data_IF_164609238947
#
_entry.id   IF_164609238947
#
_cell.length_a   1.000
_cell.length_b   1.000
_cell.length_c   1.000
_cell.angle_alpha   90.00
_cell.angle_beta   90.00
_cell.angle_gamma   90.00
#
_symmetry.space_group_name_H-M   'P 1'
#
loop_
_entity.id
_entity.type
_entity.pdbx_description
1 polymer ?
#
# COMPACT_ATOMS: atom_id res chain seq x y z
N UNK A 1 -16.61 -12.03 -21.23
CA UNK A 1 -17.62 -10.94 -21.15
C UNK A 1 -16.61 -9.81 -21.78
N UNK A 2 -17.67 -9.36 -22.85
CA UNK A 2 -17.11 -8.60 -23.54
C UNK A 2 -17.43 -6.55 -22.63
N UNK A 3 -16.30 -6.06 -22.96
CA UNK A 3 -16.86 -4.29 -21.87
C UNK A 3 -17.99 -3.72 -22.40
N UNK A 4 -18.48 -3.94 -23.49
CA UNK A 4 -19.83 -3.37 -24.46
C UNK A 4 -21.01 -3.95 -23.01
N UNK A 5 -21.04 -5.12 -23.20
CA UNK A 5 -21.88 -5.53 -22.47
C UNK A 5 -22.46 -5.17 -21.09
N UNK A 6 -20.85 -5.37 -20.50
CA UNK A 6 -21.02 -4.92 -19.41
C UNK A 6 -21.74 -3.55 -19.00
N UNK A 7 -21.68 -2.42 -20.02
CA UNK A 7 -21.74 -1.03 -19.72
C UNK A 7 -23.13 -0.87 -20.22
N UNK A 8 -23.97 -1.83 -21.05
CA UNK A 8 -25.64 -1.94 -21.29
C UNK A 8 -26.30 -2.52 -19.93
N UNK A 9 -25.79 -2.97 -19.15
CA UNK A 9 -26.17 -4.11 -18.14
C UNK A 9 -26.75 -2.90 -17.25
N UNK A 10 -28.07 -3.53 -16.33
CA UNK A 10 -28.29 -2.98 -14.92
C UNK A 10 -27.12 -3.20 -14.21
N UNK A 11 -26.75 -1.87 -13.52
CA UNK A 11 -25.71 -1.51 -12.48
C UNK A 11 -25.22 -2.86 -11.45
N UNK A 12 -26.66 -3.36 -10.56
CA UNK A 12 -26.47 -4.23 -9.95
C UNK A 12 -25.52 -6.01 -10.88
N UNK A 13 -26.36 -5.87 -12.20
CA UNK A 13 -25.99 -7.41 -12.33
C UNK A 13 -24.24 -7.14 -12.72
N UNK A 14 -23.67 -6.44 -13.05
CA UNK A 14 -22.54 -6.16 -13.86
C UNK A 14 -21.52 -5.72 -13.12
N UNK A 15 -22.31 -5.47 -11.58
CA UNK A 15 -21.14 -4.90 -10.56
C UNK A 15 -20.92 -6.32 -9.85
N UNK A 16 -22.35 -7.24 -9.83
CA UNK A 16 -22.03 -8.64 -9.08
C UNK A 16 -20.82 -9.60 -10.00
N UNK A 17 -20.85 -9.39 -11.38
CA UNK A 17 -20.02 -9.81 -12.25
C UNK A 17 -19.07 -9.87 -12.06
N UNK A 18 -18.23 -8.57 -12.27
CA UNK A 18 -17.03 -7.66 -11.57
C UNK A 18 -16.50 -8.55 -10.69
N UNK A 19 -17.29 -8.24 -9.48
CA UNK A 19 -16.96 -8.85 -7.47
C UNK A 19 -16.85 -10.34 -8.24
N UNK A 20 -17.44 -11.46 -8.92
CA UNK A 20 -17.38 -12.67 -9.19
C UNK A 20 -15.66 -13.06 -9.44
N UNK A 21 -15.55 -12.33 -10.60
CA UNK A 21 -14.40 -12.21 -11.36
C UNK A 21 -13.39 -11.58 -10.68
N UNK A 22 -13.48 -10.57 -9.51
CA UNK A 22 -12.23 -10.71 -8.77
C UNK A 22 -11.79 -11.56 -7.60
N UNK A 23 -13.23 -12.37 -6.74
CA UNK A 23 -12.81 -13.42 -5.90
C UNK A 23 -11.96 -14.33 -6.82
N UNK A 24 -12.63 -14.81 -7.85
CA UNK A 24 -11.94 -15.78 -8.58
C UNK A 24 -10.60 -15.77 -8.89
N UNK A 25 -9.78 -14.90 -9.45
CA UNK A 25 -8.74 -14.38 -9.06
C UNK A 25 -7.84 -14.57 -8.02
N UNK A 26 -8.40 -14.04 -6.98
CA UNK A 26 -7.89 -13.69 -5.45
C UNK A 26 -8.20 -15.21 -5.09
N UNK A 27 -9.12 -16.00 -5.49
CA UNK A 27 -8.67 -17.71 -5.08
C UNK A 27 -7.82 -18.53 -6.02
N UNK A 28 -7.35 -18.48 -7.47
CA UNK A 28 -6.70 -18.73 -8.00
C UNK A 28 -5.17 -18.44 -7.67
N UNK A 29 -5.09 -16.93 -7.30
CA UNK A 29 -3.68 -16.39 -6.64
C UNK A 29 -3.19 -17.19 -5.21
N UNK A 30 -4.39 -17.12 -4.44
CA UNK A 30 -4.13 -18.07 -2.93
C UNK A 30 -3.80 -19.23 -3.10
N UNK A 31 -4.26 -19.95 -4.34
CA UNK A 31 -3.57 -21.28 -4.57
C UNK A 31 -1.83 -21.05 -5.31
N UNK A 32 -1.65 -20.40 -5.69
CA UNK A 32 -0.32 -20.58 -6.43
C UNK A 32 0.60 -20.01 -5.53
N UNK A 33 0.30 -18.69 -4.38
CA UNK A 33 1.23 -18.57 -3.39
C UNK A 33 1.33 -19.66 -2.65
N UNK A 34 0.13 -20.79 -2.54
CA UNK A 34 0.40 -21.52 -1.60
C UNK A 34 1.18 -23.11 -1.95
N UNK A 35 1.20 -22.81 -3.38
CA UNK A 35 1.82 -24.27 -4.15
C UNK A 35 3.34 -23.78 -4.68
N UNK A 36 3.67 -22.60 -4.97
CA UNK A 36 4.88 -21.60 -5.85
C UNK A 36 6.49 -21.97 -5.13
N UNK A 37 7.00 -21.86 -5.43
CA UNK A 37 8.63 -21.85 -5.55
C UNK A 37 8.84 -20.57 -4.54
N UNK A 38 9.28 -20.75 -3.17
CA UNK A 38 9.48 -19.83 -2.45
C UNK A 38 9.95 -18.57 -2.92
N UNK A 39 10.89 -18.53 -4.11
CA UNK A 39 11.28 -17.30 -4.37
C UNK A 39 10.61 -16.49 -5.26
N UNK A 40 9.54 -17.45 -6.09
CA UNK A 40 8.88 -16.45 -6.48
C UNK A 40 7.26 -16.14 -5.79
N UNK A 41 7.59 -16.68 -4.67
CA UNK A 41 5.84 -16.18 -3.38
C UNK A 41 5.75 -14.50 -3.11
N UNK A 42 7.07 -13.95 -3.58
CA UNK A 42 6.45 -12.40 -3.39
C UNK A 42 5.55 -11.84 -4.22
N UNK A 43 5.80 -12.80 -6.19
CA UNK A 43 5.29 -11.91 -6.92
C UNK A 43 3.61 -12.04 -6.92
N UNK A 44 3.22 -13.39 -6.41
CA UNK A 44 2.11 -13.74 -6.01
C UNK A 44 1.96 -12.77 -4.65
N UNK A 45 2.13 -12.88 -3.72
CA UNK A 45 1.68 -11.95 -2.25
C UNK A 45 1.67 -10.55 -3.03
N UNK A 46 2.53 -9.72 -4.08
CA UNK A 46 1.83 -8.30 -4.52
C UNK A 46 0.85 -8.51 -5.64
N UNK A 47 0.71 -9.70 -6.37
CA UNK A 47 -0.18 -9.54 -6.86
C UNK A 47 -1.95 -10.15 -6.23
N UNK A 48 -1.60 -10.58 -5.36
CA UNK A 48 -2.61 -11.18 -4.14
C UNK A 48 -3.33 -9.67 -3.31
N UNK A 49 -2.28 -8.80 -3.06
CA UNK A 49 -2.73 -7.15 -3.05
C UNK A 49 -3.80 -6.38 -3.54
N UNK A 50 -3.19 -6.86 -4.76
CA UNK A 50 -3.73 -5.65 -5.56
C UNK A 50 -5.28 -6.38 -5.87
N UNK A 51 -5.33 -7.46 -6.26
CA UNK A 51 -6.49 -8.17 -6.18
C UNK A 51 -7.77 -8.13 -5.03
N UNK A 52 -7.00 -7.88 -3.89
CA UNK A 52 -8.00 -8.05 -2.48
C UNK A 52 -7.80 -6.35 -2.07
N UNK A 53 -6.90 -5.59 -2.31
CA UNK A 53 -7.01 -4.15 -2.36
C UNK A 53 -8.58 -3.79 -3.54
N UNK A 54 -8.44 -4.05 -4.85
CA UNK A 54 -9.43 -4.19 -5.68
C UNK A 54 -11.10 -4.13 -5.67
N UNK A 55 -10.91 -5.66 -4.77
CA UNK A 55 -12.04 -6.16 -4.73
C UNK A 55 -12.69 -5.22 -3.28
N UNK A 56 -11.97 -4.98 -2.76
CA UNK A 56 -12.23 -4.34 -1.28
C UNK A 56 -12.51 -2.41 -1.64
N UNK A 57 -12.30 -2.21 -3.25
CA UNK A 57 -12.25 -0.50 -3.40
C UNK A 57 -13.85 -0.65 -4.38
N UNK A 58 -14.03 -1.86 -5.49
CA UNK A 58 -15.51 -2.30 -6.05
C UNK A 58 -16.31 -2.54 -4.94
N UNK A 59 -16.24 -3.17 -3.69
CA UNK A 59 -17.06 -3.08 -3.18
C UNK A 59 -17.15 -1.63 -1.92
N UNK A 60 -16.26 -0.75 -2.12
CA UNK A 60 -17.02 0.55 -1.47
C UNK A 60 -17.87 1.53 -2.40
N UNK A 61 -17.20 1.39 -3.67
CA UNK A 61 -17.43 2.52 -4.72
C UNK A 61 -19.06 1.89 -5.24
N UNK A 62 -19.21 0.61 -4.98
CA UNK A 62 -20.09 -0.02 -5.66
C UNK A 62 -21.58 -0.47 -4.32
N UNK A 63 -20.78 0.16 -3.44
CA UNK A 63 -22.11 -0.64 -2.42
C UNK A 63 -23.11 -0.61 -2.13
N UNK A 64 -23.96 0.19 -2.90
CA UNK A 64 -25.48 0.41 -2.90
C UNK A 64 -25.86 -0.91 -4.37
N UNK A 65 -25.13 -0.82 -5.21
CA UNK A 65 -25.41 -1.84 -6.30
C UNK A 65 -25.28 -3.63 -5.83
N UNK A 66 -24.36 -3.46 -4.71
CA UNK A 66 -24.48 -5.23 -3.89
C UNK A 66 -24.88 -5.23 -2.75
N UNK A 67 -25.53 -4.40 -2.16
CA UNK A 67 -26.68 -4.03 -1.54
C UNK A 67 -26.54 -4.96 -0.40
N UNK A 68 -27.51 -6.51 0.23
CA UNK A 68 -27.43 -7.09 1.12
C UNK A 68 -26.54 -8.27 0.80
N UNK A 69 -26.37 -8.49 -0.43
CA UNK A 69 -26.11 -10.02 -0.77
C UNK A 69 -24.17 -9.79 -0.87
N UNK A 70 -23.46 -8.60 0.17
CA UNK A 70 -21.80 -8.47 0.28
C UNK A 70 -22.52 -7.73 1.80
N UNK A 71 -23.24 -8.86 2.92
CA UNK A 71 -23.57 -8.05 4.52
C UNK A 71 -22.27 -7.72 5.21
N UNK A 72 -22.18 -6.56 6.11
CA UNK A 72 -20.82 -6.01 7.01
C UNK A 72 -19.54 -7.00 7.31
N UNK A 73 -20.41 -7.97 7.47
CA UNK A 73 -19.30 -9.05 8.09
C UNK A 73 -18.29 -9.45 6.70
N UNK A 74 -19.29 -9.66 6.24
CA UNK A 74 -18.59 -10.24 4.38
C UNK A 74 -17.46 -9.06 4.22
N UNK A 75 -18.02 -7.72 4.24
CA UNK A 75 -16.92 -6.64 3.94
C UNK A 75 -16.01 -6.44 4.66
N UNK A 76 -16.33 -6.88 5.99
CA UNK A 76 -15.28 -6.60 7.26
C UNK A 76 -13.92 -7.91 7.54
N UNK A 77 -14.22 -9.05 6.60
CA UNK A 77 -13.77 -10.05 6.27
C UNK A 77 -12.50 -9.29 5.09
N UNK A 78 -13.47 -9.33 3.99
CA UNK A 78 -12.32 -8.31 2.75
C UNK A 78 -11.35 -7.42 3.34
N UNK A 79 -11.70 -6.90 4.68
CA UNK A 79 -10.83 -5.51 5.06
C UNK A 79 -9.67 -6.16 6.13
N UNK A 80 -9.76 -7.13 6.67
CA UNK A 80 -9.01 -8.09 7.47
C UNK A 80 -7.78 -8.54 6.56
N UNK A 81 -8.27 -9.08 4.74
CA UNK A 81 -7.21 -9.68 4.30
C UNK A 81 -6.45 -8.63 3.72
N UNK A 82 -7.08 -7.65 3.18
CA UNK A 82 -6.23 -6.12 2.84
C UNK A 82 -5.29 -5.11 3.84
N UNK A 83 -5.89 -5.41 5.03
CA UNK A 83 -4.97 -4.94 6.37
C UNK A 83 -3.90 -6.12 6.55
N UNK A 84 -4.17 -7.19 6.26
CA UNK A 84 -2.86 -9.06 6.14
C UNK A 84 -2.03 -8.09 5.10
N UNK A 85 -1.92 -8.41 3.94
CA UNK A 85 -1.42 -8.10 2.70
C UNK A 85 -0.72 -6.41 3.38
N UNK A 86 -1.32 -5.35 3.50
CA UNK A 86 -0.26 -4.32 3.90
C UNK A 86 0.40 -3.94 4.83
N UNK A 87 -0.15 -5.03 5.62
CA UNK A 87 1.44 -5.37 6.83
C UNK A 87 2.44 -5.88 6.23
N UNK A 88 2.69 -6.63 5.23
CA UNK A 88 3.31 -7.20 4.52
C UNK A 88 4.55 -6.43 3.58
N UNK A 89 3.38 -6.04 2.62
CA UNK A 89 3.86 -5.01 2.04
C UNK A 89 4.68 -3.85 2.86
N UNK A 90 4.16 -3.22 3.32
CA UNK A 90 4.76 -2.30 4.59
C UNK A 90 6.22 -2.59 4.95
N UNK A 91 6.48 -4.01 5.41
CA UNK A 91 7.32 -4.45 5.92
C UNK A 91 8.63 -4.44 4.35
N UNK A 92 8.18 -5.25 3.85
CA UNK A 92 8.97 -5.10 2.07
C UNK A 92 9.25 -4.13 2.37
N UNK A 93 8.34 -2.79 1.81
CA UNK A 93 9.10 -1.36 1.38
C UNK A 93 9.94 -1.17 2.12
N UNK A 94 9.72 -1.33 3.65
CA UNK A 94 10.93 -0.72 4.27
C UNK A 94 11.94 -1.50 4.56
N UNK A 95 12.47 -2.72 4.16
CA UNK A 95 13.51 -3.65 4.17
C UNK A 95 14.24 -3.28 3.12
N UNK A 96 13.49 -3.48 1.81
CA UNK A 96 13.93 -3.16 0.40
C UNK A 96 14.84 -1.56 0.26
N UNK A 97 14.11 -0.36 0.86
CA UNK A 97 14.44 1.02 1.20
C UNK A 97 15.96 0.63 1.76
N UNK A 98 16.29 0.37 2.83
CA UNK A 98 16.91 0.21 4.15
C UNK A 98 18.28 -0.40 3.18
N UNK A 99 18.03 -1.57 2.40
CA UNK A 99 18.93 -2.10 2.13
C UNK A 99 19.65 -1.95 0.61
N UNK A 100 18.74 -0.82 0.13
CA UNK A 100 19.72 0.03 -0.95
C UNK A 100 20.44 0.98 -0.30
N UNK A 101 20.18 1.30 0.44
CA UNK A 101 20.90 2.42 1.27
C UNK A 101 22.43 1.92 1.83
N UNK A 102 22.05 0.70 2.32
CA UNK A 102 22.90 0.24 2.89
C UNK A 102 24.00 -0.21 1.89
N UNK A 103 23.40 -0.80 0.77
CA UNK A 103 24.47 -1.41 -0.33
C UNK A 103 25.27 0.00 -1.16
N UNK A 104 24.65 1.39 -1.10
CA UNK A 104 25.51 2.54 -1.69
C UNK A 104 25.88 3.37 -0.50
N UNK A 105 25.86 2.91 0.85
CA UNK A 105 27.01 3.45 1.56
C UNK A 105 28.29 2.72 1.65
N UNK A 106 27.84 1.28 1.55
CA UNK A 106 28.84 0.16 1.03
C UNK A 106 29.90 0.43 0.01
N UNK A 107 29.16 1.16 -1.24
CA UNK A 107 30.22 0.90 -2.07
C UNK A 107 31.20 2.45 -1.87
N UNK A 108 30.89 3.12 -1.22
CA UNK A 108 31.77 4.57 -1.06
C UNK A 108 32.97 4.53 0.04
N UNK A 109 32.99 3.45 0.80
CA UNK A 109 33.47 3.03 1.78
C UNK A 109 34.71 1.86 1.34
N UNK A 110 34.88 1.27 0.51
CA UNK A 110 35.81 0.50 0.69
C UNK A 110 37.27 0.11 1.20
N UNK A 111 37.42 1.14 2.50
CA UNK A 111 38.88 1.31 3.23
C UNK A 111 38.41 1.92 4.86
N UNK A 112 36.39 2.45 4.91
CA UNK A 112 36.86 2.53 6.43
C UNK A 112 35.54 1.60 7.41
N UNK A 113 35.48 1.78 8.57
CA UNK A 113 34.38 0.79 9.57
C UNK A 113 33.46 1.18 9.02
N UNK A 114 32.39 0.33 8.69
CA UNK A 114 31.15 0.64 8.43
C UNK A 114 30.32 1.97 9.53
N UNK A 115 30.39 3.12 8.40
CA UNK A 115 30.02 4.11 9.05
C UNK A 115 28.77 4.15 10.00
N UNK A 116 28.34 4.97 11.02
CA UNK A 116 27.03 5.42 11.63
C UNK A 116 25.63 4.78 11.04
N UNK A 117 25.77 5.35 9.87
CA UNK A 117 24.01 5.14 8.84
C UNK A 117 24.20 3.82 8.76
N UNK A 118 25.43 3.09 7.84
CA UNK A 118 25.46 1.24 7.49
C UNK A 118 24.91 0.84 8.72
N UNK A 119 25.23 1.32 10.38
CA UNK A 119 25.00 -0.04 11.46
C UNK A 119 23.63 0.30 11.91
N UNK A 120 23.11 2.09 11.85
CA UNK A 120 21.87 1.98 12.42
C UNK A 120 20.33 1.22 11.13
N UNK A 121 21.34 1.37 9.58
CA UNK A 121 20.73 0.29 8.65
C UNK A 121 20.23 -1.05 9.03
N UNK A 122 21.37 -1.73 9.33
CA UNK A 122 21.61 -2.82 9.77
C UNK A 122 20.51 -3.18 11.23
N UNK A 123 20.98 -2.61 12.06
CA UNK A 123 20.11 -2.53 13.27
C UNK A 123 18.53 -2.70 12.76
N UNK A 124 18.12 -1.79 12.19
CA UNK A 124 16.35 -2.05 11.33
C UNK A 124 16.20 -2.30 10.78
N UNK A 125 16.87 -3.31 9.76
CA UNK A 125 17.13 -4.36 8.77
C UNK A 125 16.33 -5.44 10.90
N UNK A 126 17.32 -6.02 11.21
CA UNK A 126 17.17 -7.02 12.27
C UNK A 126 15.92 -7.13 13.03
N UNK A 127 15.32 -5.54 13.02
CA UNK A 127 14.03 -5.38 13.95
C UNK A 127 12.93 -5.55 12.91
N UNK A 128 12.69 -5.19 11.45
CA UNK A 128 11.78 -5.39 10.46
C UNK A 128 12.21 -6.44 9.77
N UNK A 129 12.82 -7.42 10.25
CA UNK A 129 12.90 -8.90 9.80
C UNK A 129 11.80 -9.79 10.54
N UNK A 130 11.39 -9.75 11.53
CA UNK A 130 10.82 -9.84 12.47
C UNK A 130 9.47 -9.63 12.20
N UNK A 131 9.23 -8.44 12.19
CA UNK A 131 7.97 -7.92 11.74
C UNK A 131 6.84 -8.58 10.55
N UNK A 132 8.41 -8.64 9.31
CA UNK A 132 8.15 -9.18 8.20
C UNK A 132 7.17 -10.55 8.06
N UNK A 133 8.21 -11.48 9.13
CA UNK A 133 8.23 -12.97 9.02
C UNK A 133 6.82 -13.01 9.73
N UNK A 134 6.55 -12.02 10.77
CA UNK A 134 5.08 -11.94 11.37
C UNK A 134 4.11 -11.71 10.43
N UNK A 135 3.87 -10.57 9.72
CA UNK A 135 3.25 -10.34 8.35
C UNK A 135 3.02 -11.51 7.30
N UNK A 136 4.22 -11.88 7.20
CA UNK A 136 4.26 -13.01 6.28
C UNK A 136 2.85 -14.22 6.39
N UNK A 137 3.50 -14.87 8.26
CA UNK A 137 2.49 -15.72 8.18
C UNK A 137 1.09 -15.03 8.67
N UNK A 138 0.51 -14.16 8.79
CA UNK A 138 -0.72 -13.49 8.96
C UNK A 138 -1.48 -13.73 7.41
N UNK A 139 -0.91 -13.48 6.28
CA UNK A 139 -0.94 -13.47 4.82
C UNK A 139 -1.29 -15.04 4.71
N UNK A 140 -0.23 -16.01 5.62
CA UNK A 140 -0.58 -17.13 4.80
C UNK A 140 -1.66 -17.64 5.24
N UNK A 141 -2.24 -17.29 6.56
CA UNK A 141 -3.39 -17.80 7.16
C UNK A 141 -4.22 -17.31 6.59
N UNK A 142 -4.59 -15.55 6.39
CA UNK A 142 -5.32 -15.51 5.48
C UNK A 142 -5.74 -15.96 4.45
N UNK A 143 -4.59 -16.11 3.53
CA UNK A 143 -5.20 -17.34 2.44
C UNK A 143 -5.48 -18.66 2.08
N UNK A 144 -5.11 -19.29 3.63
CA UNK A 144 -5.76 -20.19 3.29
C UNK A 144 -7.58 -20.74 4.09
N UNK A 145 -7.43 -19.33 4.46
CA UNK A 145 -9.24 -19.33 4.66
C UNK A 145 -9.78 -18.98 3.49
N UNK A 146 -9.79 -19.62 3.10
CA UNK A 146 -10.45 -19.04 1.41
C UNK A 146 -12.32 -19.64 1.86
N UNK A 147 -13.05 -19.89 2.72
CA UNK A 147 -14.35 -19.77 3.03
C UNK A 147 -14.84 -18.80 3.28
N UNK A 148 -14.26 -17.67 3.68
CA UNK A 148 -14.97 -16.22 4.12
C UNK A 148 -15.44 -15.74 1.99
N UNK A 149 -14.62 -15.95 1.37
CA UNK A 149 -14.60 -15.19 -0.06
C UNK A 149 -15.38 -16.25 -0.65
N UNK A 150 -15.37 -17.69 -0.87
CA UNK A 150 -16.43 -18.86 -1.26
C UNK A 150 -17.87 -18.69 -0.37
N UNK A 151 -18.09 -18.17 0.40
CA UNK A 151 -19.29 -17.25 1.00
C UNK A 151 -19.80 -16.77 0.42
N UNK A 152 -19.18 -15.44 -0.02
CA UNK A 152 -19.71 -14.18 -1.02
C UNK A 152 -19.69 -14.73 -2.22
N UNK A 153 -18.78 -15.50 -2.95
CA UNK A 153 -19.05 -15.68 -4.54
C UNK A 153 -20.06 -16.73 -4.34
N UNK A 154 -20.65 -17.26 -3.50
CA UNK A 154 -21.92 -17.94 -3.52
C UNK A 154 -22.90 -17.40 -3.64
N UNK A 155 -23.08 -16.69 -2.57
CA UNK A 155 -24.26 -15.16 -2.52
C UNK A 155 -24.82 -14.77 -3.40
N UNK A 156 -23.31 -14.22 -3.89
CA UNK A 156 -23.69 -13.37 -5.21
C UNK A 156 -24.08 -14.09 -6.68
N UNK A 157 -23.60 -15.20 -6.60
CA UNK A 157 -23.83 -16.21 -8.26
C UNK A 157 -25.25 -16.67 -7.49
N UNK A 158 -25.89 -17.32 -6.47
CA UNK A 158 -27.68 -17.31 -6.01
C UNK A 158 -28.09 -16.37 -6.56
N UNK A 159 -27.83 -15.10 -6.08
CA UNK A 159 -28.77 -14.20 -6.80
C UNK A 159 -28.66 -13.89 -8.25
N UNK A 160 -27.54 -14.06 -8.70
CA UNK A 160 -27.91 -13.64 -10.47
C UNK A 160 -28.36 -14.69 -11.10
N UNK A 161 -28.73 -15.55 -10.59
CA UNK A 161 -29.97 -17.28 -10.81
C UNK A 161 -31.13 -16.40 -10.39
N UNK A 162 -31.72 -16.34 -8.79
CA UNK A 162 -32.42 -15.72 -8.74
C UNK A 162 -33.44 -14.88 -8.66
N UNK A 163 -32.72 -13.30 -9.40
CA UNK A 163 -33.16 -12.28 -9.72
C UNK A 163 -34.29 -12.05 -11.00
N UNK A 164 -35.02 -12.79 -10.95
CA UNK A 164 -35.93 -12.01 -11.97
C UNK A 164 -35.83 -10.44 -12.42
N UNK A 165 -35.33 -9.86 -13.40
CA UNK A 165 -34.75 -8.61 -13.69
C UNK A 165 -36.61 -7.97 -13.95
N UNK A 166 -38.00 -8.37 -13.55
CA UNK A 166 -38.78 -7.62 -12.96
C UNK A 166 -39.30 -6.46 -12.79
N UNK A 167 -38.86 -5.85 -12.83
CA UNK A 167 -39.93 -4.42 -12.64
C UNK A 167 -40.06 -3.88 -11.35
N UNK A 168 -38.28 -3.13 -11.25
CA UNK A 168 -37.76 -2.48 -10.06
C UNK A 168 -38.02 -1.00 -10.77
N UNK A 169 -38.12 -0.14 -10.30
CA UNK A 169 -37.60 1.36 -10.45
C UNK A 169 -36.44 1.72 -11.19
N UNK A 170 -36.42 2.60 -12.64
CA UNK A 170 -35.82 2.55 -13.69
C UNK A 170 -33.89 2.26 -13.01
N UNK A 171 -33.44 0.90 -12.87
CA UNK A 171 -32.46 0.41 -12.71
C UNK A 171 -31.42 1.44 -13.25
N UNK A 172 -30.59 2.25 -12.57
CA UNK A 172 -29.63 2.58 -13.07
C UNK A 172 -28.72 2.01 -13.92
N UNK A 173 -28.30 2.09 -14.92
CA UNK A 173 -27.34 1.08 -16.01
C UNK A 173 -25.93 1.20 -15.37
N UNK A 174 -25.22 0.07 -15.35
CA UNK A 174 -23.85 0.44 -15.03
C UNK A 174 -23.02 1.28 -15.50
N UNK A 175 -23.15 1.73 -16.29
CA UNK A 175 -22.45 2.81 -17.52
C UNK A 175 -22.58 4.69 -16.92
N UNK A 176 -24.10 4.61 -15.76
CA UNK A 176 -24.41 5.72 -15.47
C UNK A 176 -23.71 5.79 -13.94
N UNK A 177 -23.73 4.91 -13.19
CA UNK A 177 -23.66 4.62 -12.09
C UNK A 177 -21.86 4.56 -12.14
N UNK A 178 -21.20 4.36 -13.17
CA UNK A 178 -19.55 4.33 -12.86
C UNK A 178 -19.60 5.83 -13.91
N UNK A 179 -20.03 6.39 -13.88
CA UNK A 179 -19.85 8.17 -14.65
C UNK A 179 -20.22 8.98 -13.24
N UNK A 180 -21.15 8.86 -12.50
CA UNK A 180 -21.41 9.28 -11.41
C UNK A 180 -20.43 9.17 -10.67
N UNK A 181 -19.94 8.03 -10.07
CA UNK A 181 -18.48 7.83 -9.29
C UNK A 181 -17.20 8.48 -10.17
N UNK A 182 -17.14 8.06 -11.37
CA UNK A 182 -15.72 8.68 -12.17
C UNK A 182 -15.65 10.04 -11.70
N UNK A 183 -16.77 11.17 -12.02
CA UNK A 183 -17.32 12.21 -11.76
C UNK A 183 -16.73 12.63 -9.93
N UNK A 184 -17.25 11.95 -9.32
CA UNK A 184 -16.75 12.60 -7.54
C UNK A 184 -15.42 12.10 -7.53
N UNK A 185 -14.79 10.98 -7.92
CA UNK A 185 -13.68 10.67 -8.13
C UNK A 185 -12.41 11.53 -8.80
N UNK A 186 -13.03 12.17 -9.80
CA UNK A 186 -12.04 13.00 -10.61
C UNK A 186 -12.04 14.60 -9.96
N UNK A 187 -13.24 14.86 -9.03
CA UNK A 187 -13.26 16.09 -8.04
C UNK A 187 -12.44 15.94 -7.06
N UNK A 188 -12.82 14.63 -6.20
CA UNK A 188 -11.70 14.14 -5.39
C UNK A 188 -10.13 14.34 -5.28
N UNK A 189 -9.83 13.72 -6.31
CA UNK A 189 -9.11 13.75 -6.89
C UNK A 189 -7.87 15.19 -7.09
N UNK A 190 -8.50 15.94 -8.02
CA UNK A 190 -8.08 17.44 -8.26
C UNK A 190 -7.95 18.31 -6.71
N UNK A 191 -9.42 18.16 -5.88
CA UNK A 191 -8.92 18.91 -4.21
C UNK A 191 -8.07 18.38 -3.54
N UNK A 192 -7.82 17.08 -3.84
CA UNK A 192 -6.57 16.15 -2.47
C UNK A 192 -5.21 16.67 -3.26
N UNK A 193 -5.06 17.12 -4.44
CA UNK A 193 -3.90 16.93 -5.16
C UNK A 193 -3.70 18.98 -4.89
N UNK A 194 -4.51 19.78 -5.18
CA UNK A 194 -4.16 20.86 -4.77
C UNK A 194 -4.20 21.83 -3.56
N UNK A 195 -4.12 20.61 -2.60
CA UNK A 195 -4.29 20.99 -0.79
C UNK A 195 -2.65 20.81 -0.87
N UNK A 196 -2.00 20.02 -1.55
CA UNK A 196 -0.71 19.16 -1.25
C UNK A 196 0.24 20.53 -1.41
N UNK A 197 0.76 20.48 -0.56
CA UNK A 197 1.97 21.83 -0.31
C UNK A 197 3.46 21.24 -0.10
N UNK A 198 3.80 19.83 -0.27
CA UNK A 198 4.91 18.98 0.02
C UNK A 198 4.61 18.04 0.22
N UNK A 199 6.27 16.79 0.55
CA UNK A 199 6.06 15.84 0.84
C UNK A 199 5.73 15.34 2.11
N UNK A 200 5.36 16.41 2.88
CA UNK A 200 5.03 16.18 4.36
C UNK A 200 3.23 16.65 4.49
N UNK A 201 2.83 16.48 3.53
CA UNK A 201 1.01 16.48 3.37
C UNK A 201 0.40 15.34 3.12
N UNK A 202 0.93 14.14 3.88
CA UNK A 202 0.19 12.90 3.72
C UNK A 202 -0.98 12.68 4.16
N UNK A 203 -2.41 13.59 4.64
CA UNK A 203 -3.04 13.51 4.99
C UNK A 203 -3.65 13.64 3.36
N UNK A 204 -3.14 14.40 2.64
CA UNK A 204 -3.89 15.43 1.28
C UNK A 204 -3.34 13.78 0.27
N UNK A 205 -2.03 13.73 -0.01
CA UNK A 205 -1.58 12.62 -0.23
C UNK A 205 -2.08 11.25 -0.47
N UNK A 206 -2.63 11.15 0.54
CA UNK A 206 -3.32 9.53 0.89
C UNK A 206 -4.56 9.98 0.56
N UNK A 207 -5.04 11.15 0.42
CA UNK A 207 -6.79 11.45 -0.08
C UNK A 207 -6.83 10.98 -1.94
N UNK A 208 -5.14 11.92 -2.14
CA UNK A 208 -4.98 11.89 -3.89
C UNK A 208 -5.03 10.39 -4.05
N UNK A 209 -3.89 9.77 -3.68
CA UNK A 209 -4.00 8.23 -4.25
C UNK A 209 -4.77 7.12 -4.01
N UNK A 210 -6.02 7.42 -3.29
CA UNK A 210 -6.91 6.54 -3.25
C UNK A 210 -7.98 7.10 -3.85
N UNK A 211 -8.29 8.52 -4.56
CA UNK A 211 -9.09 8.83 -5.47
C UNK A 211 -8.60 8.28 -6.67
N UNK A 212 -7.28 8.09 -7.29
CA UNK A 212 -6.73 7.76 -8.09
C UNK A 212 -6.25 6.30 -8.48
N UNK A 213 -6.62 5.28 -7.52
CA UNK A 213 -6.91 4.30 -7.30
C UNK A 213 -8.01 3.92 -7.57
N UNK A 214 -9.19 4.56 -7.19
CA UNK A 214 -10.53 4.10 -7.75
C UNK A 214 -10.59 4.59 -9.27
N UNK A 215 -10.41 5.90 -9.28
CA UNK A 215 -10.54 5.84 -10.96
C UNK A 215 -9.72 5.10 -11.51
N UNK A 216 -8.93 4.47 -11.82
CA UNK A 216 -8.03 3.33 -11.76
C UNK A 216 -9.17 2.17 -12.48
N UNK A 217 -9.77 1.63 -11.16
CA UNK A 217 -10.84 0.61 -10.91
C UNK A 217 -12.13 1.13 -11.50
N UNK A 218 -12.20 1.87 -11.72
CA UNK A 218 -13.30 2.56 -12.43
C UNK A 218 -13.48 2.58 -13.92
N UNK A 219 -12.31 2.98 -14.65
CA UNK A 219 -11.58 3.20 -16.15
C UNK A 219 -11.49 1.45 -16.53
N UNK A 220 -10.76 0.34 -15.29
CA UNK A 220 -10.51 -1.13 -15.68
C UNK A 220 -11.40 -1.99 -16.82
N UNK A 221 -12.81 -1.15 -16.43
CA UNK A 221 -14.04 -2.11 -17.16
C UNK A 221 -14.39 -1.61 -18.51
N UNK A 222 -14.10 -0.09 -18.84
CA UNK A 222 -14.56 0.24 -19.70
C UNK A 222 -13.05 0.47 -20.95
N UNK A 223 -12.13 -0.46 -20.64
CA UNK A 223 -11.07 -0.01 -21.50
C UNK A 223 -11.13 -0.94 -22.90
N UNK A 224 -12.36 -1.44 -23.08
CA UNK A 224 -12.07 -2.18 -24.79
C UNK A 224 -13.52 -1.28 -25.32
N UNK A 225 -14.54 -0.21 -24.69
CA UNK A 225 -15.43 0.38 -25.20
C UNK A 225 -14.84 1.77 -25.22
N UNK A 226 -14.32 2.31 -24.79
CA UNK A 226 -13.75 3.70 -24.61
C UNK A 226 -12.37 3.83 -24.90
N UNK A 227 -12.16 5.13 -25.78
CA UNK A 227 -10.91 5.48 -25.84
C UNK A 227 -10.10 6.19 -24.35
N UNK A 228 -9.68 5.59 -23.74
CA UNK A 228 -9.43 5.87 -21.91
C UNK A 228 -7.55 5.39 -21.74
N UNK A 229 -7.05 4.96 -23.74
CA UNK A 229 -5.43 4.84 -23.44
C UNK A 229 -5.04 5.91 -22.72
N UNK A 230 -4.99 7.02 -22.68
CA UNK A 230 -3.99 8.29 -22.49
C UNK A 230 -4.36 8.88 -21.20
N UNK A 231 -5.87 8.59 -20.83
CA UNK A 231 -6.43 8.85 -19.15
C UNK A 231 -5.57 8.17 -18.62
N UNK A 232 -5.59 6.80 -19.00
CA UNK A 232 -4.89 5.59 -18.06
C UNK A 232 -3.36 5.67 -17.92
N UNK A 233 -2.55 6.10 -19.30
CA UNK A 233 -1.34 6.24 -19.22
C UNK A 233 -0.90 7.50 -17.96
N UNK A 234 -1.53 8.62 -18.01
CA UNK A 234 -1.47 10.04 -17.23
C UNK A 234 -1.73 9.42 -15.80
N UNK A 235 -2.68 8.50 -15.33
CA UNK A 235 -3.29 8.00 -14.26
C UNK A 235 -2.24 6.88 -13.48
N UNK A 236 -1.42 6.28 -14.34
CA UNK A 236 -0.53 5.24 -14.20
C UNK A 236 0.62 6.25 -13.88
N UNK A 237 1.17 7.50 -14.38
CA UNK A 237 2.27 7.97 -14.14
C UNK A 237 1.91 8.94 -12.69
N UNK A 238 0.67 9.15 -12.60
CA UNK A 238 0.29 10.00 -11.22
C UNK A 238 0.47 9.39 -9.96
N UNK A 239 -0.60 7.97 -10.07
CA UNK A 239 0.14 7.04 -9.21
C UNK A 239 0.91 6.43 -8.62
N UNK A 240 2.01 6.33 -10.00
CA UNK A 240 3.45 6.05 -9.43
C UNK A 240 4.29 6.98 -8.79
N UNK A 241 4.03 8.30 -8.87
CA UNK A 241 4.52 9.21 -7.88
C UNK A 241 3.89 9.28 -6.58
N UNK A 242 2.27 8.59 -6.64
CA UNK A 242 1.80 8.68 -5.07
C UNK A 242 2.23 7.64 -4.47
N UNK A 243 2.50 6.91 -4.82
CA UNK A 243 2.82 5.28 -4.29
C UNK A 243 4.70 5.09 -3.99
N UNK A 244 5.16 6.18 -4.62
CA UNK A 244 6.52 6.64 -4.07
C UNK A 244 6.28 7.16 -2.83
N UNK A 245 5.35 8.16 -2.31
CA UNK A 245 5.68 9.00 -1.35
C UNK A 245 5.09 8.35 -0.56
N UNK A 246 4.42 7.06 -1.00
CA UNK A 246 3.31 6.69 0.37
C UNK A 246 4.87 5.51 1.06
N UNK A 247 5.01 4.94 0.28
CA UNK A 247 6.20 4.47 0.43
C UNK A 247 7.51 4.78 0.54
N UNK A 248 7.38 6.25 0.88
CA UNK A 248 8.59 6.94 2.19
C UNK A 248 7.95 7.36 3.03
N UNK A 249 6.74 7.53 3.49
CA UNK A 249 6.17 7.60 4.49
C UNK A 249 6.34 6.12 5.32
N UNK A 250 5.67 5.30 4.79
CA UNK A 250 5.86 3.94 5.51
C UNK A 250 7.65 4.12 5.94
N UNK A 251 8.56 4.04 5.15
CA UNK A 251 10.21 4.01 5.58
C UNK A 251 10.24 5.01 6.91
N UNK A 252 10.06 6.10 6.47
CA UNK A 252 9.82 7.42 7.68
C UNK A 252 9.50 7.28 9.00
N UNK A 253 7.76 6.61 8.95
CA UNK A 253 7.61 6.00 10.10
C UNK A 253 8.92 4.62 10.96
N UNK A 254 9.01 4.03 10.07
CA UNK A 254 10.09 3.22 10.74
C UNK A 254 11.27 3.99 11.44
N UNK A 255 11.70 4.88 10.78
CA UNK A 255 13.10 6.03 11.34
C UNK A 255 12.46 6.04 12.16
N UNK A 256 11.53 7.20 12.30
CA UNK A 256 11.00 7.84 14.12
C UNK A 256 10.69 6.76 14.62
N UNK A 257 9.89 5.67 14.69
CA UNK A 257 10.05 4.32 15.49
C UNK A 257 11.32 3.98 16.55
N UNK A 258 12.32 3.74 15.25
CA UNK A 258 13.67 3.73 16.07
C UNK A 258 14.21 4.87 16.72
N UNK A 259 13.97 6.22 16.02
CA UNK A 259 14.62 7.20 16.88
C UNK A 259 13.98 6.81 18.35
N UNK A 260 12.86 6.95 18.63
CA UNK A 260 11.97 7.24 19.93
C UNK A 260 12.38 6.26 20.53
N UNK A 261 12.62 4.69 20.13
CA UNK A 261 12.99 3.69 20.98
C UNK A 261 14.35 3.68 21.52
N UNK A 262 15.57 4.43 20.37
CA UNK A 262 16.88 4.57 20.80
C UNK A 262 16.86 5.56 22.20
N UNK A 263 15.94 7.15 22.07
CA UNK A 263 16.15 7.99 22.90
C UNK A 263 15.25 7.34 24.41
N UNK A 264 14.61 6.60 24.33
CA UNK A 264 13.97 5.82 25.40
C UNK A 264 14.85 5.06 26.20
N UNK A 265 15.38 4.15 25.77
CA UNK A 265 16.92 2.99 25.92
C UNK A 265 17.89 3.76 26.91
N UNK A 266 18.14 5.33 26.32
CA UNK A 266 19.55 6.16 26.26
C UNK A 266 19.12 6.80 27.96
N UNK A 267 17.86 7.53 27.95
CA UNK A 267 16.77 7.76 29.19
C UNK A 267 17.07 7.20 30.14
N UNK A 268 16.54 5.48 30.03
CA UNK A 268 16.25 4.88 30.74
C UNK A 268 17.79 3.93 31.12
N UNK A 269 18.70 4.67 30.75
CA UNK A 269 20.30 3.77 31.00
C UNK A 269 20.51 5.00 31.96
N UNK A 270 20.79 6.35 31.71
CA UNK A 270 21.38 7.69 32.68
C UNK A 270 20.53 7.58 33.75
N UNK A 271 18.74 7.44 33.45
CA UNK A 271 18.40 7.18 35.03
C UNK A 271 18.72 6.16 35.41
N UNK A 272 19.35 4.73 34.96
CA UNK A 272 19.54 3.92 36.17
C UNK A 272 21.03 4.39 36.11
N UNK A 273 21.57 4.86 35.26
CA UNK A 273 23.31 5.13 35.94
C UNK A 273 23.73 6.09 37.31
N UNK A 274 22.25 7.45 37.00
CA UNK A 274 22.36 8.08 37.92
C UNK A 274 21.81 8.00 39.69
N UNK A 275 20.61 6.92 39.62
CA UNK A 275 20.62 5.91 40.57
C UNK A 275 21.47 5.11 41.38
N UNK A 276 21.73 4.21 40.72
CA UNK A 276 22.67 3.50 41.03
C UNK A 276 23.98 3.37 40.22
N UNK A 277 25.46 4.71 40.56
CA UNK A 277 26.02 4.66 39.40
C UNK A 277 27.15 3.28 39.12
N UNK A 278 27.64 3.08 38.41
CA UNK A 278 28.31 1.77 38.55
C UNK A 278 29.86 2.00 39.42
N UNK A 279 29.66 0.65 40.35
CA UNK A 279 30.91 0.71 41.32
C UNK A 279 32.37 0.86 40.54
N UNK A 280 32.85 2.12 40.74
CA UNK A 280 34.38 2.39 40.28
C UNK A 280 35.22 1.03 40.52
N UNK A 281 35.26 -0.03 39.77
CA UNK A 281 35.75 -0.74 39.95
C UNK A 281 37.67 -0.88 39.96
N UNK A 282 37.90 -0.37 40.87
CA UNK A 282 39.22 -0.25 41.77
C UNK A 282 39.98 -1.07 41.43
N UNK A 283 39.34 -2.95 41.45
CA UNK A 283 39.67 -3.83 41.57
C UNK A 283 39.84 -5.03 40.66
N UNK A 284 38.99 -4.73 39.32
CA UNK A 284 39.18 -5.88 38.59
C UNK A 284 40.24 -5.43 37.47
N UNK A 285 40.93 -6.51 36.92
CA UNK A 285 42.00 -6.60 36.00
C UNK A 285 40.97 -6.49 34.38
N UNK A 286 41.19 -5.85 33.58
CA UNK A 286 40.13 -6.03 32.88
C UNK A 286 39.96 -7.36 31.79
N UNK A 287 39.19 -7.84 32.23
CA UNK A 287 38.31 -9.06 31.46
C UNK A 287 38.44 -8.66 29.92
N UNK A 288 39.15 -10.07 29.59
CA UNK A 288 39.13 -9.60 27.55
C UNK A 288 38.01 -10.05 27.36
N UNK A 289 37.84 -9.18 26.40
CA UNK A 289 36.46 -8.51 25.89
C UNK A 289 35.47 -10.47 25.67
N UNK A 290 34.42 -10.72 25.84
CA UNK A 290 33.73 -11.63 26.31
C UNK A 290 33.22 -11.72 24.55
N UNK A 291 33.10 -12.95 23.53
CA UNK A 291 33.05 -12.78 22.43
C UNK A 291 31.27 -12.64 22.32
N UNK A 292 31.01 -11.77 22.60
CA UNK A 292 29.52 -11.00 21.82
C UNK A 292 28.94 -11.74 20.65
N UNK A 293 28.61 -13.04 20.20
CA UNK A 293 28.06 -13.13 19.26
C UNK A 293 27.82 -12.03 18.22
N UNK A 294 28.98 -11.58 17.72
CA UNK A 294 28.75 -10.77 16.60
C UNK A 294 28.22 -9.46 16.30
N UNK A 295 27.31 -9.27 17.21
CA UNK A 295 26.64 -8.01 17.87
C UNK A 295 27.71 -6.91 18.43
N UNK A 296 27.66 -5.66 17.32
CA UNK A 296 28.43 -4.65 17.22
C UNK A 296 27.22 -4.33 18.33
N UNK A 297 28.01 -4.28 19.96
CA UNK A 297 27.01 -3.18 20.57
C UNK A 297 26.95 -1.31 20.17
N UNK A 298 26.04 -0.80 19.19
CA UNK A 298 26.61 0.45 19.40
C UNK A 298 26.12 1.19 20.69
N UNK A 299 26.60 2.08 20.85
CA UNK A 299 25.74 3.04 21.50
C UNK A 299 24.46 3.94 21.37
N UNK A 300 23.96 4.41 22.34
CA UNK A 300 22.70 5.20 21.54
C UNK A 300 22.61 5.94 20.97
N UNK A 301 23.98 6.90 21.11
CA UNK A 301 24.13 8.15 20.57
C UNK A 301 24.78 7.78 19.14
N UNK A 302 25.37 7.16 18.91
CA UNK A 302 25.79 6.43 17.45
C UNK A 302 25.17 5.96 16.42
N UNK A 303 23.87 4.95 17.45
CA UNK A 303 22.43 4.68 16.63
C UNK A 303 21.49 5.95 16.25
N UNK A 304 21.64 6.70 16.95
CA UNK A 304 20.95 7.68 16.89
C UNK A 304 21.37 9.13 15.79
N UNK A 305 22.80 9.05 15.69
CA UNK A 305 23.93 9.78 14.44
C UNK A 305 23.04 8.83 13.29
N UNK A 306 23.36 7.78 13.46
CA UNK A 306 22.96 6.94 12.13
C UNK A 306 21.67 7.11 11.33
N UNK A 307 20.75 6.91 12.66
CA UNK A 307 19.37 7.46 12.01
C UNK A 307 19.06 8.62 11.67
N UNK A 308 19.97 9.98 11.77
CA UNK A 308 19.52 11.20 11.20
C UNK A 308 20.22 10.95 9.85
N UNK A 309 21.34 10.48 9.49
CA UNK A 309 21.78 10.27 8.05
C UNK A 309 20.89 8.97 7.27
N UNK A 310 19.98 8.33 7.83
CA UNK A 310 18.89 7.77 6.72
C UNK A 310 17.73 8.27 6.82
N UNK A 311 17.33 9.10 7.79
CA UNK A 311 16.39 10.64 7.57
C UNK A 311 16.56 11.55 6.67
N UNK A 312 17.94 12.14 6.82
CA UNK A 312 18.41 12.86 5.46
C UNK A 312 18.47 12.23 4.01
N UNK A 313 18.93 11.30 3.98
CA UNK A 313 18.44 10.32 2.61
C UNK A 313 17.07 10.33 2.32
N UNK A 314 16.43 9.88 3.36
CA UNK A 314 14.94 9.60 3.03
C UNK A 314 14.26 10.90 2.67
N UNK A 315 14.93 12.00 3.28
CA UNK A 315 14.30 13.59 2.97
C UNK A 315 14.47 14.07 1.54
N UNK A 316 15.67 13.37 0.79
CA UNK A 316 16.34 13.56 -0.52
C UNK A 316 15.37 12.99 -1.13
N UNK A 317 15.14 11.68 -1.33
CA UNK A 317 14.48 11.35 -1.69
C UNK A 317 12.85 11.45 -1.60
N UNK A 318 12.11 12.10 -1.06
CA UNK A 318 11.15 12.26 -0.89
C UNK A 318 10.99 13.70 -1.25
N UNK A 319 12.11 14.50 -1.70
CA UNK A 319 11.72 15.69 -2.32
C UNK A 319 11.97 15.39 -3.80
N UNK A 320 12.36 14.45 -4.23
CA UNK A 320 12.54 13.71 -5.62
C UNK A 320 11.61 13.44 -6.26
N UNK A 321 10.48 12.41 -5.00
CA UNK A 321 9.28 11.67 -5.54
C UNK A 321 8.15 13.22 -5.94
N UNK A 322 8.17 14.44 -4.69
CA UNK A 322 7.23 15.42 -4.62
C UNK A 322 7.59 16.17 -6.60
N UNK A 323 8.59 16.40 -6.27
CA UNK A 323 9.18 16.56 -7.65
C UNK A 323 8.49 16.02 -8.81
N UNK A 324 8.54 14.31 -9.22
CA UNK A 324 8.12 13.83 -9.72
C UNK A 324 6.18 13.98 -9.88
N UNK A 325 5.93 13.82 -8.68
CA UNK A 325 4.40 13.96 -8.60
C UNK A 325 4.21 15.48 -9.14
N UNK A 326 4.65 16.92 -8.96
CA UNK A 326 4.44 17.70 -9.40
C UNK A 326 4.54 17.64 -10.97
N UNK A 327 5.57 17.13 -11.48
CA UNK A 327 5.55 17.41 -12.73
C UNK A 327 4.69 16.19 -13.38
N UNK A 328 4.37 14.91 -12.73
CA UNK A 328 3.07 14.20 -13.66
C UNK A 328 1.88 15.56 -13.54
N UNK A 329 1.62 16.22 -12.22
CA UNK A 329 0.10 16.55 -12.43
C UNK A 329 0.41 17.73 -13.23
N UNK A 330 1.67 18.50 -13.28
CA UNK A 330 1.27 19.96 -14.27
C UNK A 330 1.62 19.59 -15.99
N UNK A 331 2.87 18.64 -16.31
CA UNK A 331 2.85 18.39 -17.52
C UNK A 331 1.68 18.09 -18.50
N UNK A 332 0.86 17.49 -18.19
CA UNK A 332 -0.70 16.54 -18.65
C UNK A 332 -1.51 18.02 -19.03
N UNK A 333 -1.84 19.59 -18.10
CA UNK A 333 -2.80 20.40 -18.28
C UNK A 333 -3.29 19.75 -16.61
N UNK A 334 -2.88 19.78 -15.41
CA UNK A 334 -3.78 19.25 -14.47
C UNK A 334 -5.27 19.06 -14.46
N UNK A 335 -5.85 20.18 -15.55
CA UNK A 335 -7.43 20.43 -15.71
C UNK A 335 -7.81 19.67 -16.91
N UNK A 336 -6.90 19.78 -18.13
CA UNK A 336 -6.85 19.01 -19.17
C UNK A 336 -7.11 17.33 -18.65
N UNK A 337 -6.60 16.81 -17.80
CA UNK A 337 -6.98 15.32 -17.29
C UNK A 337 -8.02 15.00 -16.88
N UNK A 338 -8.55 16.15 -15.85
CA UNK A 338 -9.94 16.29 -15.19
C UNK A 338 -11.32 16.21 -16.19
N UNK A 339 -10.82 17.59 -17.02
CA UNK A 339 -11.98 17.51 -18.47
C UNK A 339 -12.30 16.27 -19.33
N UNK A 340 -10.91 15.45 -19.40
CA UNK A 340 -10.76 14.29 -19.88
C UNK A 340 -11.85 12.89 -19.16
N UNK A 341 -11.49 12.96 -18.02
CA UNK A 341 -12.26 12.16 -17.18
C UNK A 341 -13.61 12.78 -16.98
N UNK A 342 -14.18 14.18 -17.45
CA UNK A 342 -15.22 14.45 -17.11
C UNK A 342 -15.97 14.33 -18.67
N UNK A 343 -14.89 14.11 -19.98
CA UNK A 343 -15.58 13.83 -21.14
C UNK A 343 -15.83 12.31 -20.80
N UNK A 344 -15.39 11.46 -20.81
CA UNK A 344 -15.34 9.78 -20.69
C UNK A 344 -16.61 9.83 -19.69
N UNK A 345 -16.67 10.27 -18.99
CA UNK A 345 -17.48 10.15 -17.67
C UNK A 345 -19.30 10.56 -18.62
N UNK A 346 -19.66 12.08 -18.93
CA UNK A 346 -20.87 12.05 -20.03
C UNK A 346 -20.38 11.29 -21.00
N UNK A 347 -19.76 10.42 -21.84
CA UNK A 347 -20.03 9.96 -22.75
C UNK A 347 -20.39 8.17 -22.38
N UNK A 348 -20.43 8.15 -21.23
CA UNK A 348 -20.87 6.64 -20.13
C UNK A 348 -22.63 7.38 -20.14
N UNK A 349 -22.85 8.49 -20.36
CA UNK A 349 -24.74 8.71 -19.95
C UNK A 349 -25.39 8.69 -21.10
N UNK A 350 -24.49 9.37 -22.08
CA UNK A 350 -24.85 8.89 -23.64
C UNK A 350 -25.56 7.60 -24.18
#
# INVERSE_FOLDING_TARGET
MTSQLLIEMPAQGAVRLLTLSLLEQITQYSVGAAMGDPHDAWRYVDTYRAFVRRLRASMSVYADALGESVPRKARRRVRDLVDAAERLHRADVQAAWIGRHVATMGQRENDVPLGDGARAAAWLVDRLSRRRERARRLVQRAQSDARPLRRISKRLGVYTTSVRLEEGPAHQSFAAMTSDHLLAKADALGAAIRTVTGPGSHAELRRARRAAEHIGYLLDPLRASTNIEEPSAHLARLRGALDRLDDIEIVGRAIIRGGRRVAAVHAGQTLHDTIWPPAESVLAPPMPPTPSNGRVLMSPTDLQRGLTVLAEALHDDAMHAFDALTAAWQDSGADLFIDRLTTIATQLQD
#
